data_IF_768645734704
#
_entry.id   IF_768645734704
#
_cell.length_a   1.000
_cell.length_b   1.000
_cell.length_c   1.000
_cell.angle_alpha   90.00
_cell.angle_beta   90.00
_cell.angle_gamma   90.00
#
_symmetry.space_group_name_H-M   'P 1'
#
loop_
_entity.id
_entity.type
_entity.pdbx_description
1 polymer ?
#
# COMPACT_ATOMS: atom_id res chain seq x y z
N UNK A 1 18.58 20.67 -10.18
CA UNK A 1 17.01 21.88 -10.32
C UNK A 1 16.11 21.38 -8.83
N UNK A 2 16.96 21.39 -7.57
CA UNK A 2 16.33 20.89 -6.39
C UNK A 2 15.50 21.81 -5.50
N UNK A 3 15.55 23.37 -6.12
CA UNK A 3 14.91 24.29 -5.45
C UNK A 3 13.15 24.05 -5.94
N UNK A 4 12.88 23.70 -7.34
CA UNK A 4 11.38 23.37 -7.42
C UNK A 4 10.87 22.55 -6.49
N UNK A 5 11.31 21.38 -6.34
CA UNK A 5 11.25 20.05 -5.18
C UNK A 5 11.08 20.69 -3.95
N UNK A 6 11.86 21.24 -3.13
CA UNK A 6 11.68 21.66 -2.02
C UNK A 6 10.77 22.99 -2.02
N UNK A 7 10.38 23.67 -2.77
CA UNK A 7 9.52 24.64 -2.93
C UNK A 7 7.88 24.07 -2.71
N UNK A 8 7.93 23.09 -4.27
CA UNK A 8 6.53 22.19 -4.04
C UNK A 8 6.66 21.58 -2.74
N UNK A 9 7.11 20.67 -2.01
CA UNK A 9 7.36 19.50 -0.51
C UNK A 9 6.48 21.16 0.37
N UNK A 10 7.41 21.81 0.72
CA UNK A 10 7.26 22.93 1.61
C UNK A 10 5.70 23.70 1.17
N UNK A 11 5.36 23.62 0.16
CA UNK A 11 3.34 23.95 -0.30
C UNK A 11 2.41 23.09 -0.07
N UNK A 12 2.88 21.93 -0.21
CA UNK A 12 1.55 20.81 -0.37
C UNK A 12 1.69 19.96 1.20
N UNK A 13 3.43 19.48 1.66
CA UNK A 13 3.11 18.62 3.02
C UNK A 13 2.74 19.27 4.29
N UNK A 14 2.84 19.13 5.59
CA UNK A 14 2.81 19.73 6.54
C UNK A 14 4.09 19.00 6.97
N UNK A 15 5.11 19.79 8.08
CA UNK A 15 6.36 19.52 8.32
C UNK A 15 6.60 18.17 8.60
N UNK A 16 5.61 16.89 9.61
CA UNK A 16 5.77 15.50 9.86
C UNK A 16 5.54 15.03 8.62
N UNK A 17 4.79 15.05 7.64
CA UNK A 17 4.59 14.25 6.31
C UNK A 17 6.12 14.76 5.31
N UNK A 18 7.00 16.12 5.45
CA UNK A 18 8.42 16.41 4.78
C UNK A 18 9.36 15.04 5.85
N UNK A 19 9.09 15.48 6.60
CA UNK A 19 10.32 14.91 7.56
C UNK A 19 10.02 12.99 7.23
N UNK A 20 8.88 12.39 7.26
CA UNK A 20 8.84 11.55 6.52
C UNK A 20 9.39 10.87 5.39
N UNK A 21 9.30 11.96 4.05
CA UNK A 21 9.79 12.16 3.03
C UNK A 21 11.63 12.21 2.92
N UNK A 22 12.25 12.95 3.47
CA UNK A 22 13.17 13.47 3.98
C UNK A 22 14.02 11.92 4.58
N UNK A 23 13.17 11.06 5.31
CA UNK A 23 13.96 9.67 6.08
C UNK A 23 13.73 8.98 5.20
N UNK A 24 12.56 8.63 4.11
CA UNK A 24 12.74 7.68 2.87
C UNK A 24 13.57 7.71 1.94
N UNK A 25 13.67 8.98 1.22
CA UNK A 25 14.96 9.48 0.38
C UNK A 25 16.02 9.27 0.67
N UNK A 26 16.43 9.48 2.10
CA UNK A 26 17.55 8.96 2.81
C UNK A 26 17.88 7.51 2.76
N UNK A 27 16.79 6.82 3.07
CA UNK A 27 16.70 5.00 3.28
C UNK A 27 17.65 4.38 1.74
N UNK A 28 16.50 4.80 0.78
CA UNK A 28 16.88 4.79 -0.45
C UNK A 28 18.58 5.05 -1.05
N UNK A 29 18.83 6.48 -0.63
CA UNK A 29 20.32 6.35 -1.06
C UNK A 29 21.19 5.99 -0.44
N UNK A 30 21.04 5.27 1.22
CA UNK A 30 21.60 4.47 1.72
C UNK A 30 21.73 2.33 1.38
N UNK A 31 20.38 2.85 0.56
CA UNK A 31 20.46 1.00 0.14
C UNK A 31 20.84 1.07 -1.25
N UNK A 32 20.86 2.11 -2.07
CA UNK A 32 21.91 2.20 -3.26
C UNK A 32 23.54 2.27 -3.48
N UNK A 33 23.96 2.39 -1.81
CA UNK A 33 25.16 1.84 -1.92
C UNK A 33 25.47 1.31 -1.25
N UNK A 34 25.12 0.29 -0.72
CA UNK A 34 25.59 -1.08 0.59
C UNK A 34 25.52 -2.34 -0.43
N UNK A 35 25.78 -2.46 -2.24
CA UNK A 35 25.79 -3.32 -2.72
C UNK A 35 27.08 -3.81 -3.38
N UNK A 36 27.85 -4.48 -2.26
CA UNK A 36 29.23 -5.47 -2.56
C UNK A 36 28.93 -6.18 -1.65
N UNK A 37 28.11 -7.76 -1.28
CA UNK A 37 28.60 -8.82 -1.10
C UNK A 37 27.34 -10.10 -0.73
N UNK A 38 27.28 -11.06 -1.39
CA UNK A 38 26.26 -11.83 -1.54
C UNK A 38 26.83 -12.91 -0.36
N UNK A 39 25.98 -13.15 0.95
CA UNK A 39 26.72 -13.00 2.22
C UNK A 39 25.27 -12.97 2.57
N UNK A 40 24.70 -14.55 2.97
CA UNK A 40 23.79 -14.79 3.84
C UNK A 40 23.22 -14.09 5.04
N UNK A 41 21.82 -13.93 5.23
CA UNK A 41 21.20 -13.97 6.72
C UNK A 41 20.00 -13.96 6.15
N UNK A 42 18.71 -14.82 6.89
CA UNK A 42 17.43 -14.89 6.50
C UNK A 42 17.31 -13.88 7.68
N UNK A 43 16.97 -12.71 7.69
CA UNK A 43 16.35 -12.34 8.57
C UNK A 43 14.82 -12.35 8.60
N UNK A 44 14.34 -13.18 9.76
CA UNK A 44 12.72 -13.25 9.99
C UNK A 44 12.26 -11.57 10.05
N UNK A 45 11.60 -11.82 9.35
CA UNK A 45 10.68 -10.47 9.63
C UNK A 45 9.71 -10.41 10.86
N UNK A 46 10.13 -9.69 12.02
CA UNK A 46 9.40 -9.44 12.94
C UNK A 46 7.96 -9.12 13.35
N UNK A 47 7.19 -9.74 13.87
CA UNK A 47 6.37 -9.55 14.14
C UNK A 47 5.92 -8.14 14.64
N UNK A 48 5.19 -7.51 13.92
CA UNK A 48 5.01 -5.78 14.86
C UNK A 48 3.54 -6.50 15.61
N UNK A 49 4.16 -6.38 16.60
CA UNK A 49 2.88 -6.16 17.42
C UNK A 49 2.41 -4.82 17.73
N UNK A 50 1.07 -4.81 17.19
CA UNK A 50 0.37 -4.03 17.30
C UNK A 50 -0.17 -3.66 18.43
N UNK A 51 0.26 -2.64 19.36
CA UNK A 51 0.03 -2.03 20.49
C UNK A 51 -1.76 -2.36 20.82
N UNK A 52 -2.22 -3.57 21.67
CA UNK A 52 -3.30 -3.48 22.28
C UNK A 52 -3.90 -2.29 23.12
N UNK A 53 -4.08 -0.82 22.17
CA UNK A 53 -5.30 0.22 22.68
C UNK A 53 -6.89 -0.21 23.21
N UNK A 54 -6.90 -1.29 23.80
CA UNK A 54 -8.35 -1.27 24.06
C UNK A 54 -9.59 0.14 25.04
N UNK A 55 -10.09 0.55 24.30
CA UNK A 55 -10.82 2.05 25.00
C UNK A 55 -12.08 1.49 24.13
N UNK A 56 -12.71 1.22 24.87
CA UNK A 56 -14.59 1.07 25.15
C UNK A 56 -15.04 2.59 25.22
N UNK A 57 -15.79 3.22 24.41
CA UNK A 57 -15.94 4.53 24.73
C UNK A 57 -17.30 4.22 23.77
N UNK A 58 -18.49 3.66 24.69
CA UNK A 58 -19.93 3.70 24.09
C UNK A 58 -20.65 5.40 23.85
N UNK A 59 -20.18 6.02 22.83
CA UNK A 59 -21.08 7.45 22.92
C UNK A 59 -21.88 7.29 21.42
N UNK A 60 -23.23 7.60 21.87
CA UNK A 60 -24.32 7.57 20.38
C UNK A 60 -24.42 8.57 19.75
N UNK A 61 -24.97 8.84 18.64
CA UNK A 61 -25.83 9.63 18.14
C UNK A 61 -25.14 10.52 16.63
N UNK A 62 -24.76 10.72 15.32
CA UNK A 62 -25.52 11.07 14.72
C UNK A 62 -24.82 11.16 13.17
N UNK A 63 -25.58 10.45 12.23
CA UNK A 63 -24.76 11.01 10.50
C UNK A 63 -24.09 9.71 9.94
N UNK A 64 -24.86 8.42 9.18
CA UNK A 64 -25.17 8.01 7.79
C UNK A 64 -23.22 7.37 8.61
N UNK A 65 -22.61 6.45 9.60
CA UNK A 65 -22.05 4.88 9.57
C UNK A 65 -23.15 3.54 8.99
N UNK A 66 -22.73 3.80 7.83
CA UNK A 66 -23.54 2.43 7.25
C UNK A 66 -23.17 1.39 7.96
N UNK A 67 -23.98 0.76 8.93
CA UNK A 67 -23.52 -0.13 10.09
C UNK A 67 -23.31 -1.24 9.07
N UNK A 68 -21.80 -2.14 8.97
CA UNK A 68 -21.05 -2.55 7.79
C UNK A 68 -22.12 -4.15 9.09
N UNK A 69 -22.81 -5.15 7.98
CA UNK A 69 -23.60 -5.94 8.32
C UNK A 69 -22.32 -7.10 9.10
N UNK A 70 -22.65 -7.46 9.76
CA UNK A 70 -21.82 -8.95 10.58
C UNK A 70 -21.74 -9.78 9.65
N UNK A 71 -22.25 -10.04 8.17
CA UNK A 71 -21.85 -11.18 7.51
C UNK A 71 -20.20 -10.53 6.64
N UNK A 72 -20.62 -9.30 5.92
CA UNK A 72 -19.36 -8.95 5.52
C UNK A 72 -18.19 -8.59 6.33
N UNK A 73 -18.16 -8.27 7.55
CA UNK A 73 -17.47 -8.36 8.68
C UNK A 73 -16.36 -9.90 8.70
N UNK A 74 -17.22 -10.84 8.83
CA UNK A 74 -16.71 -12.27 8.55
C UNK A 74 -15.92 -12.44 7.08
N UNK A 75 -16.37 -12.09 6.43
CA UNK A 75 -15.86 -11.75 5.27
C UNK A 75 -14.55 -11.54 4.66
N UNK A 76 -14.64 -10.10 5.69
CA UNK A 76 -13.48 -9.08 5.64
C UNK A 76 -12.39 -9.97 6.21
N UNK A 77 -12.68 -10.37 7.36
CA UNK A 77 -12.09 -11.42 8.57
C UNK A 77 -11.27 -12.35 7.70
N UNK A 78 -11.68 -13.56 6.95
CA UNK A 78 -11.43 -14.42 6.29
C UNK A 78 -10.79 -14.01 4.75
N UNK A 79 -10.92 -13.20 4.56
CA UNK A 79 -10.17 -12.74 3.51
C UNK A 79 -8.93 -12.19 3.96
N UNK A 80 -8.99 -11.49 5.23
CA UNK A 80 -7.43 -10.97 5.87
C UNK A 80 -6.60 -12.62 6.31
N UNK A 81 -7.14 -13.86 6.79
CA UNK A 81 -6.66 -14.50 7.32
C UNK A 81 -6.00 -15.60 5.95
N UNK A 82 -6.59 -15.28 4.90
CA UNK A 82 -6.12 -16.15 3.48
C UNK A 82 -5.32 -15.36 2.84
N UNK A 83 -5.41 -13.67 3.17
CA UNK A 83 -4.09 -12.82 2.80
C UNK A 83 -2.74 -13.07 3.33
N UNK A 84 -2.82 -13.50 4.66
CA UNK A 84 -1.54 -13.87 5.27
C UNK A 84 -0.90 -15.06 5.91
N UNK A 85 -2.07 -15.72 4.58
CA UNK A 85 -2.06 -17.34 4.85
C UNK A 85 -0.40 -17.76 4.63
N UNK A 86 0.16 -19.12 5.22
CA UNK A 86 1.69 -19.34 4.81
C UNK A 86 1.40 -20.03 3.18
N UNK A 87 0.31 -20.60 3.16
CA UNK A 87 0.15 -21.37 1.81
C UNK A 87 -0.05 -20.32 0.65
N UNK A 88 0.76 -20.27 -0.80
CA UNK A 88 0.61 -19.21 -1.34
C UNK A 88 -0.57 -19.04 -2.33
N UNK A 89 -0.94 -20.23 -2.51
CA UNK A 89 -2.11 -20.72 -3.13
C UNK A 89 -3.91 -19.96 -2.30
N UNK A 90 -3.60 -20.31 -1.19
CA UNK A 90 -4.36 -19.30 -0.49
C UNK A 90 -4.61 -17.56 0.04
N UNK A 91 -3.18 -17.29 0.04
CA UNK A 91 -3.03 -15.74 -0.69
C UNK A 91 -3.27 -15.58 -2.16
N UNK A 92 -3.30 -16.11 -2.83
CA UNK A 92 -3.77 -16.07 -4.38
C UNK A 92 -5.45 -15.96 -4.14
N UNK A 93 -6.34 -17.02 -3.16
CA UNK A 93 -7.62 -17.00 -3.15
C UNK A 93 -7.85 -15.37 -2.77
N UNK A 94 -6.79 -15.48 -1.52
CA UNK A 94 -7.34 -14.13 -0.79
C UNK A 94 -7.19 -12.71 -1.45
N UNK A 95 -6.20 -12.71 -2.32
CA UNK A 95 -6.01 -11.71 -3.47
C UNK A 95 -7.71 -11.32 -4.51
N UNK A 96 -8.06 -12.68 -4.80
CA UNK A 96 -9.27 -12.82 -5.61
C UNK A 96 -10.86 -12.25 -4.68
N UNK A 97 -10.45 -13.02 -3.27
CA UNK A 97 -11.67 -12.26 -2.64
C UNK A 97 -11.64 -10.90 -2.33
N UNK A 98 -10.59 -10.30 -2.21
CA UNK A 98 -10.16 -9.33 -1.88
C UNK A 98 -10.52 -8.26 -3.21
N UNK A 99 -10.40 -8.55 -4.43
CA UNK A 99 -10.83 -7.89 -5.11
C UNK A 99 -12.45 -7.52 -5.19
N UNK A 100 -13.09 -9.29 -5.09
CA UNK A 100 -14.50 -9.34 -5.14
C UNK A 100 -15.02 -7.91 -4.12
N UNK A 101 -14.58 -8.14 -2.94
CA UNK A 101 -15.31 -7.30 -1.97
C UNK A 101 -15.34 -5.61 -2.17
N UNK A 102 -14.33 -5.40 -2.32
CA UNK A 102 -13.94 -3.89 -3.35
C UNK A 102 -14.58 -3.13 -4.50
N UNK A 103 -15.02 -4.37 -5.24
CA UNK A 103 -15.97 -3.96 -6.53
C UNK A 103 -17.69 -4.37 -6.01
N UNK A 104 -17.82 -5.04 -4.92
CA UNK A 104 -19.09 -5.38 -4.79
C UNK A 104 -19.43 -4.10 -3.21
N UNK A 105 -18.27 -3.47 -2.22
CA UNK A 105 -18.37 -2.85 -1.53
C UNK A 105 -17.27 -1.95 -0.82
N UNK A 106 -16.60 -1.14 -2.03
CA UNK A 106 -15.68 -0.38 -1.35
C UNK A 106 -15.58 0.19 -0.14
N UNK A 107 -16.76 1.06 0.15
CA UNK A 107 -16.85 1.74 1.78
C UNK A 107 -16.27 0.16 2.94
N UNK A 108 -16.87 -1.02 2.57
CA UNK A 108 -16.55 -1.78 3.89
C UNK A 108 -14.85 -1.98 3.53
N UNK A 109 -14.60 -2.41 2.23
CA UNK A 109 -13.22 -2.74 2.13
C UNK A 109 -12.45 -1.60 2.91
N UNK A 110 -12.35 -0.30 2.56
CA UNK A 110 -11.83 0.44 3.10
C UNK A 110 -11.60 1.15 4.18
N UNK A 111 -13.10 0.68 5.22
CA UNK A 111 -13.01 0.54 6.65
C UNK A 111 -11.85 -0.74 7.26
N UNK A 112 -11.07 -1.48 6.81
CA UNK A 112 -10.95 -2.55 6.83
C UNK A 112 -9.54 -1.97 6.85
N UNK A 113 -8.32 -1.18 7.67
CA UNK A 113 -7.40 -0.85 7.46
C UNK A 113 -6.48 -2.52 7.46
N UNK A 114 -6.74 -3.14 8.08
CA UNK A 114 -6.22 -4.21 8.43
C UNK A 114 -5.57 -5.74 7.29
N UNK A 115 -7.24 -5.78 6.28
CA UNK A 115 -7.44 -6.06 5.40
C UNK A 115 -6.39 -5.81 4.20
N UNK A 116 -6.62 -3.99 4.22
CA UNK A 116 -6.01 -3.08 3.30
C UNK A 116 -4.40 -3.54 3.36
N UNK A 117 -4.07 -3.14 4.68
CA UNK A 117 -2.06 -3.76 4.79
C UNK A 117 -1.41 -4.96 4.90
N UNK A 118 -2.72 -6.62 5.11
CA UNK A 118 -2.70 -7.48 4.30
C UNK A 118 -2.27 -7.66 2.69
N UNK A 119 -3.24 -6.73 2.27
CA UNK A 119 -3.07 -6.57 0.53
C UNK A 119 -1.60 -5.80 0.29
N UNK A 120 -1.56 -4.68 0.70
CA UNK A 120 -0.29 -3.96 0.21
C UNK A 120 1.06 -5.18 0.76
N UNK A 121 0.75 -5.57 2.20
CA UNK A 121 2.11 -6.95 2.00
C UNK A 121 1.98 -7.92 0.97
N UNK A 122 0.84 -8.15 -0.10
CA UNK A 122 1.27 -9.40 -0.89
C UNK A 122 1.98 -8.62 -2.15
N UNK A 123 2.27 -7.09 -2.23
CA UNK A 123 2.32 -6.63 -3.65
C UNK A 123 4.35 -6.87 -3.63
N UNK A 124 4.33 -7.11 -2.30
CA UNK A 124 5.60 -8.01 -1.69
C UNK A 124 6.08 -9.22 -1.33
N UNK A 125 4.99 -9.81 -1.95
CA UNK A 125 5.36 -11.37 -1.05
C UNK A 125 6.48 -12.06 -1.60
N UNK A 126 7.32 -13.08 -1.04
CA UNK A 126 8.24 -13.76 -1.30
C UNK A 126 7.40 -14.77 -2.58
N UNK A 127 6.58 -15.09 -2.74
CA UNK A 127 6.19 -15.92 -3.78
C UNK A 127 5.51 -14.81 -5.22
N UNK A 128 6.84 -15.01 -5.91
CA UNK A 128 6.66 -14.26 -7.46
C UNK A 128 5.44 -14.02 -8.02
N UNK A 129 4.52 -15.24 -7.86
CA UNK A 129 3.05 -15.70 -8.73
C UNK A 129 2.09 -14.26 -7.71
N UNK A 130 2.10 -14.38 -6.24
CA UNK A 130 1.30 -14.20 -5.62
C UNK A 130 1.51 -12.20 -5.95
N UNK A 131 2.99 -11.71 -5.89
CA UNK A 131 3.71 -10.51 -6.09
C UNK A 131 2.91 -9.74 -7.25
N UNK A 132 3.06 -10.62 -8.19
CA UNK A 132 2.99 -10.19 -9.40
C UNK A 132 0.72 -9.69 -9.67
N UNK A 133 -0.20 -11.54 -8.98
CA UNK A 133 -1.23 -11.17 -8.51
C UNK A 133 -1.66 -9.91 -7.63
N UNK A 134 -0.73 -9.32 -7.16
CA UNK A 134 -0.85 -8.41 -5.78
C UNK A 134 -1.30 -7.26 -6.82
N UNK A 135 -0.13 -7.17 -7.24
CA UNK A 135 -0.12 -6.06 -8.31
C UNK A 135 -1.14 -6.04 -9.70
N UNK A 136 -1.40 -6.97 -10.12
CA UNK A 136 -2.72 -7.13 -10.82
C UNK A 136 -3.84 -6.53 -10.33
N UNK A 137 -4.10 -6.87 -9.17
CA UNK A 137 -4.84 -6.92 -8.48
C UNK A 137 -5.45 -5.44 -7.88
N UNK A 138 -4.06 -4.64 -7.90
CA UNK A 138 -3.58 -3.35 -7.68
C UNK A 138 -4.72 -2.24 -8.78
N UNK A 139 -4.05 -2.72 -9.60
CA UNK A 139 -4.57 -2.31 -10.89
C UNK A 139 -6.12 -2.32 -11.61
N UNK A 140 -6.37 -3.33 -11.17
CA UNK A 140 -8.16 -3.45 -10.52
C UNK A 140 -8.95 -2.98 -10.14
N UNK A 141 -8.78 -2.87 -8.74
CA UNK A 141 -9.50 -2.43 -7.69
C UNK A 141 -8.81 -0.85 -7.50
N UNK A 142 -8.08 0.18 -8.22
CA UNK A 142 -7.59 1.16 -7.97
C UNK A 142 -8.63 2.08 -8.25
N UNK A 143 -9.07 1.93 -9.48
CA UNK A 143 -10.24 3.31 -9.94
C UNK A 143 -11.04 2.98 -8.96
N UNK A 144 -11.64 2.49 -7.92
CA UNK A 144 -12.88 1.94 -7.10
C UNK A 144 -12.31 2.60 -5.60
N UNK A 145 -10.85 2.60 -5.53
CA UNK A 145 -10.60 3.23 -4.20
C UNK A 145 -10.18 4.18 -4.47
N UNK A 146 -9.89 4.83 -5.56
CA UNK A 146 -9.17 6.24 -5.79
C UNK A 146 -10.37 7.22 -5.26
N UNK A 147 -11.47 7.41 -5.37
CA UNK A 147 -11.79 8.53 -4.44
C UNK A 147 -12.12 8.69 -3.14
N UNK A 148 -11.59 7.94 -2.64
CA UNK A 148 -11.86 7.40 -1.31
C UNK A 148 -9.93 8.07 -0.47
N UNK A 149 -9.09 8.08 -1.09
CA UNK A 149 -7.62 8.35 -0.72
C UNK A 149 -7.58 9.80 -0.63
N UNK A 150 -8.66 10.71 -0.97
CA UNK A 150 -8.40 11.96 -1.09
C UNK A 150 -8.88 12.23 0.48
N UNK A 151 -9.95 11.77 0.95
CA UNK A 151 -10.70 11.56 1.80
C UNK A 151 -10.44 11.21 3.77
N UNK A 152 -9.78 10.43 3.75
CA UNK A 152 -9.51 9.61 4.84
C UNK A 152 -7.91 9.60 4.92
N UNK A 153 -7.53 9.84 6.47
CA UNK A 153 -6.01 9.53 5.95
C UNK A 153 -5.45 8.50 6.30
N UNK A 154 -6.19 7.46 7.24
CA UNK A 154 -5.53 6.06 7.01
C UNK A 154 -5.28 5.58 5.88
N UNK A 155 -6.19 5.57 4.71
CA UNK A 155 -5.49 5.57 3.51
C UNK A 155 -4.79 6.49 2.48
N UNK A 156 -4.62 7.16 3.22
CA UNK A 156 -3.12 7.69 2.79
C UNK A 156 -1.66 7.30 3.11
N UNK A 157 -2.25 7.14 4.43
CA UNK A 157 -1.00 5.70 4.85
C UNK A 157 -0.75 4.67 4.34
N UNK A 158 -1.97 3.75 4.04
CA UNK A 158 -1.88 2.38 3.05
C UNK A 158 -1.47 2.80 1.23
N UNK A 159 -1.63 4.34 1.42
CA UNK A 159 -1.19 4.36 -0.33
C UNK A 159 0.40 4.68 -0.08
N UNK A 160 0.91 5.58 1.08
CA UNK A 160 2.61 5.39 1.33
C UNK A 160 2.91 4.10 1.21
N UNK A 161 2.66 2.66 2.07
CA UNK A 161 2.88 1.94 2.51
C UNK A 161 3.11 1.10 0.76
N UNK A 162 2.16 1.25 -0.08
CA UNK A 162 2.04 0.91 -1.48
C UNK A 162 2.74 1.00 -2.13
N UNK A 163 2.95 2.30 -2.11
CA UNK A 163 4.11 2.83 -3.18
C UNK A 163 5.88 2.83 -2.37
N UNK A 164 5.99 2.43 -1.42
CA UNK A 164 7.02 2.25 -0.78
C UNK A 164 7.45 0.48 -1.20
N UNK A 165 6.63 -0.01 -0.95
CA UNK A 165 6.22 -1.78 -1.43
C UNK A 165 6.53 -1.54 -3.36
N UNK A 166 5.97 -1.13 -4.08
CA UNK A 166 6.10 -1.12 -5.31
C UNK A 166 7.48 -0.64 -6.08
N UNK A 167 7.96 0.48 -4.84
CA UNK A 167 9.61 1.23 -5.26
C UNK A 167 10.37 0.72 -5.51
N UNK A 168 10.18 -0.74 -4.27
CA UNK A 168 11.52 -2.17 -4.20
C UNK A 168 11.96 -2.71 -4.97
N UNK A 169 10.26 -2.89 -6.52
CA UNK A 169 10.50 -3.78 -7.45
C UNK A 169 10.93 -3.12 -8.49
N UNK A 170 10.82 -1.35 -8.87
CA UNK A 170 11.49 -1.28 -9.44
C UNK A 170 12.92 -1.51 -9.92
N UNK A 171 14.25 -2.08 -8.75
CA UNK A 171 15.50 -2.26 -8.97
C UNK A 171 15.33 -4.04 -9.21
N UNK A 172 14.63 -4.18 -9.58
CA UNK A 172 14.27 -5.68 -9.00
C UNK A 172 15.12 -6.50 -9.93
N UNK A 173 15.92 -7.86 -10.08
CA UNK A 173 16.47 -8.58 -10.93
C UNK A 173 15.68 -9.35 -12.13
N UNK A 174 14.11 -9.36 -11.64
CA UNK A 174 12.96 -10.21 -12.23
C UNK A 174 12.39 -8.89 -13.22
N UNK A 175 12.27 -8.89 -14.77
CA UNK A 175 11.90 -8.21 -15.59
C UNK A 175 10.44 -7.77 -15.43
N UNK A 176 9.42 -9.02 -14.72
CA UNK A 176 8.11 -9.39 -14.92
C UNK A 176 7.52 -8.04 -13.42
N UNK A 177 8.61 -8.13 -12.36
CA UNK A 177 8.12 -7.65 -11.34
C UNK A 177 8.31 -6.01 -11.72
N UNK A 178 9.57 -5.59 -12.50
CA UNK A 178 9.72 -4.58 -12.80
C UNK A 178 8.74 -3.29 -13.57
N UNK A 179 8.52 -4.49 -14.55
CA UNK A 179 7.30 -3.97 -15.48
C UNK A 179 5.75 -3.98 -14.64
N UNK A 180 5.55 -4.73 -13.67
CA UNK A 180 4.68 -4.81 -13.05
C UNK A 180 4.54 -3.40 -11.99
N UNK A 181 5.40 -3.33 -11.68
CA UNK A 181 5.92 -2.12 -10.59
C UNK A 181 5.41 -0.57 -11.51
N UNK A 182 6.18 -0.49 -12.99
CA UNK A 182 5.70 0.19 -13.77
C UNK A 182 4.42 0.93 -13.72
N UNK A 183 3.49 -0.13 -14.32
CA UNK A 183 1.94 -0.04 -14.42
C UNK A 183 1.18 0.13 -13.17
N UNK A 184 1.85 -0.35 -12.20
CA UNK A 184 1.24 0.45 -11.08
C UNK A 184 0.79 1.53 -10.97
N UNK A 185 2.13 2.23 -11.17
CA UNK A 185 2.93 3.20 -10.33
C UNK A 185 1.70 4.60 -11.67
N UNK A 186 2.02 3.74 -13.03
CA UNK A 186 1.20 4.88 -14.18
C UNK A 186 -0.55 4.49 -13.72
N UNK A 187 -0.77 3.84 -13.00
CA UNK A 187 -2.38 4.06 -12.95
C UNK A 187 -2.20 4.71 -11.59
N UNK A 188 -1.80 4.68 -10.55
CA UNK A 188 -1.28 5.47 -9.51
C UNK A 188 -1.91 6.46 -9.66
N UNK A 189 -0.47 7.46 -10.68
CA UNK A 189 -0.63 8.75 -11.02
C UNK A 189 -2.10 8.97 -11.85
N UNK A 190 -2.29 8.34 -12.64
CA UNK A 190 -3.61 8.06 -13.50
C UNK A 190 -4.54 8.79 -12.75
N UNK A 191 -4.97 8.06 -11.27
CA UNK A 191 -6.15 7.82 -10.80
C UNK A 191 -6.11 8.58 -9.56
N UNK A 192 -5.11 8.71 -8.74
CA UNK A 192 -5.01 8.98 -7.75
C UNK A 192 -4.71 10.88 -7.44
N UNK A 193 -3.99 11.08 -8.40
CA UNK A 193 -4.36 12.75 -9.45
C UNK A 193 -3.77 13.50 -8.06
N UNK A 194 -3.06 13.46 -7.20
CA UNK A 194 -2.52 14.51 -6.07
C UNK A 194 -1.24 15.03 -7.05
N UNK A 195 -1.16 16.35 -6.94
CA UNK A 195 -0.12 17.19 -7.65
C UNK A 195 1.24 16.39 -7.03
N UNK A 196 1.16 16.55 -5.73
CA UNK A 196 2.23 15.79 -4.95
C UNK A 196 2.72 14.06 -5.52
N UNK A 197 1.70 13.46 -5.37
CA UNK A 197 2.35 11.81 -5.61
C UNK A 197 2.37 11.83 -7.75
N UNK A 198 1.90 13.09 -8.27
CA UNK A 198 2.45 13.01 -9.91
C UNK A 198 3.60 13.47 -9.96
N UNK A 199 4.16 14.87 -8.81
CA UNK A 199 5.40 14.83 -9.05
C UNK A 199 6.42 13.80 -8.23
N UNK A 200 6.04 13.83 -7.57
CA UNK A 200 6.65 12.64 -6.60
C UNK A 200 7.16 11.18 -7.46
N UNK A 201 6.38 10.27 -8.35
CA UNK A 201 6.34 9.60 -9.48
C UNK A 201 7.18 10.12 -10.64
N UNK A 202 7.01 11.13 -10.84
CA UNK A 202 7.84 11.78 -12.60
C UNK A 202 9.02 11.84 -12.05
N UNK A 203 9.32 12.14 -11.27
CA UNK A 203 11.13 12.21 -10.88
C UNK A 203 11.70 11.05 -10.53
N UNK A 204 10.85 9.47 -9.85
CA UNK A 204 11.10 8.42 -9.97
C UNK A 204 11.57 7.80 -11.35
N UNK A 205 10.94 8.35 -12.21
CA UNK A 205 11.17 8.07 -13.85
C UNK A 205 12.53 8.66 -14.42
N UNK A 206 12.80 9.64 -14.20
CA UNK A 206 13.69 10.32 -14.40
C UNK A 206 15.33 10.37 -14.09
N UNK A 207 14.98 9.58 -13.12
CA UNK A 207 16.42 8.94 -12.65
C UNK A 207 16.43 7.54 -12.73
#
# INVERSE_FOLDING_TARGET
NNDLFDDAVRKSLNESERQNLRDVLEAINRRGMEESHPGSSTMSLGSISISRSSSVRRSGSNGRDATISQGIQQDLMEIRNNLIANEWERRMKGLKEFSEIVMRNDRAAISDTKVLGAFVGRTSDINFKVSVEAMETLITVLPTLSPHFSKEPSLKTVLYQLVNSLMSHLASRSEGHRQHAKLCFEEITKYIGSSFFQYFLKLLFVY
#
